data_IF_671523477309
#
_entry.id   IF_671523477309
#
_cell.length_a   1.000
_cell.length_b   1.000
_cell.length_c   1.000
_cell.angle_alpha   90.00
_cell.angle_beta   90.00
_cell.angle_gamma   90.00
#
_symmetry.space_group_name_H-M   'P 1'
#
loop_
_entity.id
_entity.type
_entity.pdbx_description
1 polymer ?
#
# COMPACT_ATOMS: atom_id res chain seq x y z
N UNK A 1 -19.74 17.85 -35.36
CA UNK A 1 -19.86 16.40 -35.18
C UNK A 1 -18.95 15.80 -34.10
N UNK A 2 -17.60 15.97 -33.70
CA UNK A 2 -16.77 15.68 -33.10
C UNK A 2 -16.43 16.69 -31.79
N UNK A 3 -17.69 18.17 -31.35
CA UNK A 3 -17.20 18.26 -29.91
C UNK A 3 -18.51 17.71 -29.90
N UNK A 4 -19.55 17.39 -30.25
CA UNK A 4 -20.94 16.76 -29.56
C UNK A 4 -20.21 15.05 -29.08
N UNK A 5 -19.91 14.35 -29.32
CA UNK A 5 -19.27 13.17 -28.92
C UNK A 5 -18.25 13.31 -27.48
N UNK A 6 -17.14 14.39 -27.32
CA UNK A 6 -16.34 14.78 -26.31
C UNK A 6 -17.63 14.82 -25.08
N UNK A 7 -18.59 15.98 -25.63
CA UNK A 7 -19.44 16.31 -24.52
C UNK A 7 -20.64 15.55 -23.97
N UNK A 8 -20.73 14.04 -25.17
CA UNK A 8 -21.58 13.11 -24.71
C UNK A 8 -20.73 12.08 -24.06
N UNK A 9 -19.52 11.88 -23.95
CA UNK A 9 -18.42 11.24 -22.79
C UNK A 9 -18.46 11.94 -21.78
N UNK A 10 -18.35 13.18 -21.62
CA UNK A 10 -18.13 14.00 -20.09
C UNK A 10 -19.65 13.09 -19.75
N UNK A 11 -20.10 14.08 -20.28
CA UNK A 11 -22.37 13.58 -19.79
C UNK A 11 -22.03 12.13 -18.89
N UNK A 12 -21.68 10.98 -19.80
CA UNK A 12 -21.34 9.70 -19.54
C UNK A 12 -20.93 9.59 -18.16
N UNK A 13 -19.63 9.58 -18.35
CA UNK A 13 -18.81 9.60 -17.27
C UNK A 13 -19.26 10.20 -16.05
N UNK A 14 -19.93 11.74 -16.08
CA UNK A 14 -20.62 12.25 -14.87
C UNK A 14 -21.71 11.14 -14.01
N UNK A 15 -22.81 10.70 -14.87
CA UNK A 15 -23.90 10.04 -14.93
C UNK A 15 -23.62 8.64 -14.44
N UNK A 16 -22.46 8.06 -14.77
CA UNK A 16 -21.90 6.80 -14.14
C UNK A 16 -21.38 7.02 -13.10
N UNK A 17 -20.76 7.73 -12.51
CA UNK A 17 -20.01 8.05 -11.44
C UNK A 17 -21.08 8.76 -10.27
N UNK A 18 -22.13 9.35 -10.35
CA UNK A 18 -23.38 9.81 -9.82
C UNK A 18 -24.39 8.20 -9.44
N UNK A 19 -24.52 7.53 -10.28
CA UNK A 19 -25.29 6.06 -10.15
C UNK A 19 -24.50 5.09 -9.41
N UNK A 20 -23.43 5.34 -9.42
CA UNK A 20 -22.45 4.40 -8.64
C UNK A 20 -22.77 4.91 -6.76
N UNK A 21 -22.64 5.80 -6.92
CA UNK A 21 -22.28 6.75 -5.58
C UNK A 21 -23.86 6.39 -4.57
N UNK A 22 -24.99 6.90 -5.39
CA UNK A 22 -26.70 6.39 -4.65
C UNK A 22 -26.89 4.72 -3.81
N UNK A 23 -25.69 4.10 -4.78
CA UNK A 23 -26.10 2.35 -4.44
C UNK A 23 -25.49 2.16 -3.20
N UNK A 24 -24.35 2.94 -2.96
CA UNK A 24 -23.14 2.46 -2.06
C UNK A 24 -23.26 3.36 -0.38
N UNK A 25 -24.20 3.97 -0.27
CA UNK A 25 -24.40 4.74 1.12
C UNK A 25 -23.36 5.93 1.54
N UNK A 26 -22.57 6.29 0.80
CA UNK A 26 -21.41 7.57 0.98
C UNK A 26 -21.81 8.56 1.61
N UNK A 27 -21.11 8.97 2.59
CA UNK A 27 -21.37 10.35 3.39
C UNK A 27 -21.34 11.44 2.15
N UNK A 28 -21.85 12.30 2.65
CA UNK A 28 -22.33 14.05 2.11
C UNK A 28 -20.68 14.20 1.70
N UNK A 29 -19.64 13.90 2.60
CA UNK A 29 -18.26 14.26 1.96
C UNK A 29 -18.11 14.04 1.31
N UNK A 30 -17.94 12.73 0.64
CA UNK A 30 -17.62 11.97 -0.31
C UNK A 30 -17.76 12.00 -1.32
N UNK A 31 -19.69 12.55 -1.94
CA UNK A 31 -19.93 12.91 -2.58
C UNK A 31 -19.26 14.81 -3.29
N UNK A 32 -18.98 15.05 -2.02
CA UNK A 32 -18.53 16.81 -2.26
C UNK A 32 -16.93 16.73 -3.15
N UNK A 33 -16.12 15.83 -2.27
CA UNK A 33 -14.63 15.36 -2.76
C UNK A 33 -14.96 14.82 -4.17
N UNK A 34 -15.97 13.88 -4.48
CA UNK A 34 -16.21 13.38 -5.95
C UNK A 34 -16.97 14.94 -7.05
N UNK A 35 -17.65 15.63 -6.15
CA UNK A 35 -17.84 16.81 -7.27
C UNK A 35 -17.21 17.62 -7.85
N UNK A 36 -15.45 17.47 -6.54
CA UNK A 36 -14.79 18.64 -6.77
C UNK A 36 -13.69 18.26 -8.09
N UNK A 37 -13.91 16.70 -7.71
CA UNK A 37 -12.68 16.03 -8.44
C UNK A 37 -13.42 15.76 -10.10
N UNK A 38 -14.80 15.92 -10.06
CA UNK A 38 -15.70 15.93 -11.70
C UNK A 38 -15.51 17.16 -11.97
N UNK A 39 -15.08 18.31 -11.11
CA UNK A 39 -15.47 19.66 -11.73
C UNK A 39 -13.64 19.92 -12.17
N UNK A 40 -12.51 19.22 -11.56
CA UNK A 40 -11.42 19.61 -11.73
C UNK A 40 -10.77 19.15 -13.00
N UNK A 41 -11.24 17.72 -13.59
CA UNK A 41 -11.15 16.75 -14.49
C UNK A 41 -12.29 17.08 -15.45
N UNK A 42 -13.20 17.83 -15.44
CA UNK A 42 -14.05 18.64 -16.46
C UNK A 42 -13.17 19.63 -17.19
N UNK A 43 -12.47 20.19 -16.11
CA UNK A 43 -12.01 21.50 -16.67
C UNK A 43 -10.61 21.36 -17.52
N UNK A 44 -9.90 19.95 -16.94
CA UNK A 44 -8.99 19.58 -17.58
C UNK A 44 -8.97 19.02 -19.21
N UNK A 45 -10.11 18.55 -19.06
CA UNK A 45 -10.81 18.17 -20.35
C UNK A 45 -11.01 19.31 -20.95
N UNK A 46 -11.66 20.38 -20.76
CA UNK A 46 -12.15 21.60 -21.58
C UNK A 46 -10.78 22.14 -21.93
N UNK A 47 -9.63 22.24 -20.86
CA UNK A 47 -8.58 23.27 -21.25
C UNK A 47 -7.72 22.16 -22.73
N UNK A 48 -7.60 20.95 -22.33
CA UNK A 48 -7.03 20.06 -23.46
C UNK A 48 -7.71 20.10 -24.91
N UNK A 49 -9.03 20.08 -24.60
CA UNK A 49 -9.90 20.44 -26.01
C UNK A 49 -9.41 21.56 -26.65
N UNK A 50 -9.26 22.65 -25.95
CA UNK A 50 -9.06 24.11 -26.56
C UNK A 50 -7.60 24.28 -27.02
N UNK A 51 -7.04 23.34 -26.34
CA UNK A 51 -5.57 23.14 -27.01
C UNK A 51 -5.44 22.23 -27.88
N UNK A 52 -6.06 20.98 -28.11
CA UNK A 52 -6.06 20.40 -29.22
C UNK A 52 -6.86 21.50 -30.72
N UNK A 53 -7.86 22.52 -29.94
CA UNK A 53 -8.26 23.09 -31.28
C UNK A 53 -7.25 24.36 -31.55
N UNK A 54 -6.59 24.47 -30.99
CA UNK A 54 -5.39 25.86 -31.39
C UNK A 54 -4.40 24.81 -32.67
N UNK A 55 -3.93 23.52 -31.82
CA UNK A 55 -3.16 23.15 -32.97
C UNK A 55 -3.70 22.39 -33.91
N UNK A 56 -4.71 22.13 -34.19
CA UNK A 56 -5.40 22.25 -35.27
C UNK A 56 -5.92 23.01 -36.29
N UNK A 57 -5.85 24.87 -35.51
CA UNK A 57 -6.15 25.97 -36.33
C UNK A 57 -4.40 25.86 -37.04
N UNK A 58 -3.15 26.10 -35.93
CA UNK A 58 -1.76 26.03 -36.56
C UNK A 58 -1.70 25.39 -37.20
N UNK A 59 -1.94 23.48 -37.15
CA UNK A 59 -1.65 22.91 -38.64
C UNK A 59 -2.24 23.49 -40.01
N UNK A 60 -3.60 24.16 -39.93
CA UNK A 60 -3.73 24.34 -40.83
C UNK A 60 -3.54 25.66 -41.63
N UNK A 61 -3.35 26.68 -40.38
CA UNK A 61 -2.01 27.75 -41.35
C UNK A 61 -0.91 27.12 -41.80
N UNK A 62 -0.45 26.51 -41.21
CA UNK A 62 1.21 26.01 -41.71
C UNK A 62 1.02 25.73 -42.69
N UNK A 63 -0.07 24.46 -43.44
CA UNK A 63 0.25 23.78 -44.58
C UNK A 63 -0.76 25.26 -45.19
N UNK A 64 -0.95 25.62 -45.16
CA UNK A 64 -1.72 27.38 -46.23
C UNK A 64 -0.24 27.62 -46.37
N UNK A 65 0.65 27.70 -45.50
CA UNK A 65 1.99 28.68 -46.06
C UNK A 65 2.81 27.52 -46.94
N UNK A 66 2.43 26.60 -47.25
CA UNK A 66 3.22 25.46 -47.38
C UNK A 66 3.26 25.75 -49.15
N UNK A 67 2.81 26.92 -50.05
CA UNK A 67 2.81 26.39 -51.39
C UNK A 67 3.87 27.01 -52.18
N UNK A 68 5.29 26.62 -51.08
CA UNK A 68 6.35 27.11 -51.63
C UNK A 68 7.90 26.57 -50.81
N UNK A 69 7.53 25.91 -49.72
CA UNK A 69 8.72 26.28 -48.47
C UNK A 69 9.09 24.59 -48.32
N UNK A 70 10.12 24.81 -47.81
CA UNK A 70 11.09 23.56 -47.22
C UNK A 70 11.10 22.94 -46.43
N UNK A 71 11.72 21.54 -46.44
CA UNK A 71 11.64 20.79 -45.81
C UNK A 71 11.28 20.63 -44.14
N UNK A 72 12.22 21.89 -43.42
CA UNK A 72 11.07 22.68 -41.93
C UNK A 72 10.59 22.24 -41.59
N UNK A 73 9.60 22.95 -42.47
CA UNK A 73 7.89 23.25 -42.45
C UNK A 73 6.84 21.71 -42.07
N UNK A 74 7.47 21.13 -43.13
CA UNK A 74 7.31 19.43 -43.08
C UNK A 74 7.37 18.84 -41.47
N UNK A 75 8.30 19.22 -41.37
CA UNK A 75 9.12 18.44 -39.76
C UNK A 75 7.85 19.14 -38.95
N UNK A 76 8.36 20.26 -38.77
CA UNK A 76 7.47 21.26 -37.69
C UNK A 76 5.90 20.69 -38.06
N UNK A 77 5.35 20.54 -38.87
CA UNK A 77 3.78 19.86 -39.17
C UNK A 77 3.77 18.55 -38.37
N UNK A 78 4.76 17.55 -38.88
CA UNK A 78 4.93 16.29 -38.46
C UNK A 78 4.73 16.38 -37.03
N UNK A 79 5.70 17.05 -36.93
CA UNK A 79 5.87 17.09 -34.89
C UNK A 79 4.51 17.79 -34.00
N UNK A 80 3.77 18.94 -34.52
CA UNK A 80 2.54 19.03 -34.13
C UNK A 80 1.22 18.13 -34.58
N UNK A 81 1.06 17.37 -35.76
CA UNK A 81 0.59 16.29 -35.47
C UNK A 81 0.65 14.99 -34.43
N UNK A 82 1.75 14.70 -34.58
CA UNK A 82 2.31 13.79 -33.65
C UNK A 82 1.58 13.94 -32.26
N UNK A 83 2.05 15.41 -31.58
CA UNK A 83 1.47 16.00 -30.53
C UNK A 83 -0.41 15.85 -30.44
N UNK A 84 -0.88 16.02 -31.33
CA UNK A 84 -2.41 16.36 -31.78
C UNK A 84 -2.34 14.87 -31.32
N UNK A 85 -2.13 13.82 -31.57
CA UNK A 85 -2.23 12.53 -31.80
C UNK A 85 -2.24 12.24 -30.40
N UNK A 86 -1.10 12.01 -29.87
CA UNK A 86 -0.68 11.39 -28.16
C UNK A 86 -1.81 12.73 -27.53
N UNK A 87 -2.08 14.32 -27.30
CA UNK A 87 -3.15 14.58 -26.51
C UNK A 87 -4.49 13.81 -27.14
N UNK A 88 -5.03 13.63 -28.05
CA UNK A 88 -5.88 12.98 -28.13
C UNK A 88 -5.70 11.47 -27.14
N UNK A 89 -5.24 10.43 -27.49
CA UNK A 89 -4.80 9.63 -27.12
C UNK A 89 -5.17 9.56 -25.02
N UNK A 90 -4.23 10.77 -25.23
CA UNK A 90 -4.55 10.82 -23.05
C UNK A 90 -6.22 11.32 -23.22
N UNK A 91 -7.21 11.96 -24.03
CA UNK A 91 -8.14 12.22 -23.62
C UNK A 91 -9.61 10.71 -23.99
N UNK A 92 -8.85 9.66 -24.92
CA UNK A 92 -8.99 8.67 -24.19
C UNK A 92 -8.92 7.58 -23.35
N UNK A 93 -7.72 8.13 -22.37
CA UNK A 93 -7.29 7.71 -21.15
C UNK A 93 -6.17 6.66 -21.34
N UNK A 94 -5.32 7.00 -22.31
CA UNK A 94 -4.67 6.18 -23.19
C UNK A 94 -3.16 7.14 -23.07
N UNK A 95 -2.57 6.86 -21.90
CA UNK A 95 -1.37 8.16 -21.11
C UNK A 95 -0.05 7.47 -21.27
N UNK A 96 1.17 8.35 -21.95
CA UNK A 96 2.22 7.76 -21.48
C UNK A 96 3.09 8.51 -20.34
N UNK A 97 2.87 7.65 -19.11
CA UNK A 97 4.29 7.93 -18.33
C UNK A 97 4.95 8.24 -18.07
N UNK A 98 5.66 9.64 -17.07
CA UNK A 98 7.07 9.34 -16.74
C UNK A 98 6.61 9.57 -15.39
N UNK A 99 7.49 8.74 -14.78
CA UNK A 99 6.84 9.00 -13.17
C UNK A 99 5.26 8.41 -13.14
N UNK A 100 5.18 9.51 -11.89
CA UNK A 100 3.49 9.25 -11.94
C UNK A 100 2.63 10.15 -12.77
N UNK A 101 3.02 11.04 -13.47
CA UNK A 101 2.69 12.16 -14.59
C UNK A 101 2.61 11.66 -15.99
N UNK A 102 1.52 12.09 -16.75
CA UNK A 102 1.56 11.92 -17.89
C UNK A 102 2.72 13.24 -18.35
N UNK A 103 3.33 12.59 -19.49
CA UNK A 103 4.11 13.50 -20.33
C UNK A 103 3.81 14.18 -21.07
N UNK A 104 2.51 13.96 -21.62
CA UNK A 104 2.14 15.07 -22.55
C UNK A 104 1.14 15.63 -22.33
N UNK A 105 -0.18 15.38 -20.70
CA UNK A 105 -1.26 16.03 -20.54
C UNK A 105 -0.76 16.34 -19.10
N UNK A 106 -0.33 15.93 -18.20
CA UNK A 106 0.17 16.53 -17.16
C UNK A 106 -0.55 15.50 -15.67
N UNK A 107 -1.52 14.24 -16.35
CA UNK A 107 -2.44 13.75 -15.36
C UNK A 107 -1.46 12.79 -14.83
N UNK A 108 -2.06 13.13 -13.78
CA UNK A 108 -1.31 12.14 -12.13
C UNK A 108 -1.85 10.80 -12.32
N UNK A 109 -1.25 9.15 -12.02
CA UNK A 109 -1.60 8.38 -12.33
C UNK A 109 -1.31 7.93 -10.17
N UNK A 110 -1.72 8.77 -9.71
CA UNK A 110 -1.20 8.55 -8.54
C UNK A 110 -0.31 7.78 -7.47
N UNK A 111 0.91 7.19 -8.89
CA UNK A 111 1.96 6.21 -7.96
C UNK A 111 2.76 6.59 -9.20
N UNK A 112 3.96 6.16 -8.35
CA UNK A 112 5.34 5.91 -9.90
C UNK A 112 5.30 4.65 -9.87
N UNK A 113 5.98 4.39 -11.03
CA UNK A 113 6.56 3.28 -11.40
C UNK A 113 7.92 2.92 -11.35
N UNK A 114 8.57 1.78 -11.21
CA UNK A 114 10.24 1.94 -11.55
C UNK A 114 10.28 0.31 -11.48
N UNK A 115 10.14 -0.12 -13.00
CA UNK A 115 10.62 -2.07 -12.64
C UNK A 115 9.38 -2.95 -12.32
N UNK A 116 9.99 -3.52 -11.48
CA UNK A 116 9.04 -4.76 -10.64
C UNK A 116 8.27 -4.21 -9.56
N UNK A 117 8.34 -2.46 -9.40
CA UNK A 117 7.77 -1.75 -7.95
C UNK A 117 7.11 -0.34 -8.34
N UNK A 118 6.27 -0.06 -7.73
CA UNK A 118 5.63 0.74 -7.70
C UNK A 118 5.58 1.78 -6.07
N UNK A 119 5.58 2.88 -6.50
CA UNK A 119 6.06 3.91 -5.23
C UNK A 119 4.22 4.43 -4.97
N UNK A 120 3.77 4.22 -4.21
CA UNK A 120 2.17 4.67 -3.98
C UNK A 120 2.04 4.82 -2.22
N UNK A 121 1.55 6.11 -2.04
CA UNK A 121 0.94 6.15 -0.81
C UNK A 121 2.51 6.44 0.34
N UNK A 122 2.06 7.38 0.59
CA UNK A 122 3.35 7.55 2.25
C UNK A 122 3.32 7.31 3.21
N UNK A 123 4.58 7.21 4.06
CA UNK A 123 4.40 6.21 5.65
C UNK A 123 5.57 7.02 5.98
N UNK A 124 5.64 7.23 7.26
CA UNK A 124 7.23 7.41 7.87
C UNK A 124 8.35 6.29 8.08
N UNK A 125 8.93 6.65 7.34
CA UNK A 125 10.32 5.12 7.45
C UNK A 125 11.80 5.61 7.80
N UNK A 126 12.53 6.42 7.31
CA UNK A 126 13.88 6.71 7.61
C UNK A 126 14.48 7.81 8.35
N UNK A 127 14.63 7.37 9.41
CA UNK A 127 15.25 8.14 10.74
C UNK A 127 15.66 9.57 9.48
N UNK A 128 15.74 10.94 10.58
CA UNK A 128 15.61 11.90 9.89
C UNK A 128 17.38 12.32 10.03
N UNK A 129 18.13 12.56 8.97
CA UNK A 129 19.22 13.45 8.81
C UNK A 129 19.52 14.38 9.92
N UNK A 130 20.62 14.64 10.20
CA UNK A 130 21.44 15.00 11.02
C UNK A 130 21.37 16.52 10.97
N UNK A 131 21.57 17.09 9.46
CA UNK A 131 21.53 18.21 9.27
C UNK A 131 20.16 18.80 8.82
N UNK A 132 19.07 17.72 9.33
CA UNK A 132 17.48 18.45 8.91
C UNK A 132 17.21 18.81 10.67
N UNK A 133 16.85 20.16 10.54
CA UNK A 133 15.95 20.72 11.73
C UNK A 133 14.70 20.62 11.55
N UNK A 134 13.86 20.04 12.53
CA UNK A 134 12.42 20.10 12.70
C UNK A 134 11.81 21.58 12.92
N UNK A 135 10.87 21.91 12.49
CA UNK A 135 9.94 23.52 12.85
C UNK A 135 9.24 22.61 13.69
N UNK A 136 8.26 24.02 14.06
CA UNK A 136 6.86 23.88 14.69
C UNK A 136 5.74 23.76 13.97
N UNK A 137 6.04 23.62 12.40
CA UNK A 137 4.82 23.34 11.79
C UNK A 137 4.03 21.97 11.39
N UNK A 138 3.06 21.57 11.29
CA UNK A 138 2.72 20.65 11.37
C UNK A 138 1.65 20.50 9.98
N UNK A 139 1.19 19.31 8.90
CA UNK A 139 0.38 19.15 8.30
C UNK A 139 -0.91 18.88 9.09
N UNK A 140 -1.90 18.31 8.02
CA UNK A 140 -2.92 17.64 9.01
C UNK A 140 -3.06 16.00 9.20
N UNK A 141 -2.25 15.67 9.77
CA UNK A 141 -1.24 13.83 10.21
C UNK A 141 -0.73 14.67 11.64
N UNK A 142 -0.48 15.64 11.46
CA UNK A 142 0.14 15.94 12.61
C UNK A 142 1.81 15.69 12.64
N UNK A 143 2.30 15.60 11.29
CA UNK A 143 3.39 15.42 10.77
C UNK A 143 4.60 16.76 10.81
N UNK A 144 5.53 16.75 11.01
CA UNK A 144 6.38 18.01 11.77
C UNK A 144 7.19 18.32 10.05
N UNK A 145 6.97 19.79 9.92
CA UNK A 145 8.25 19.91 8.47
C UNK A 145 9.34 19.84 8.98
N UNK A 146 10.11 19.44 8.17
CA UNK A 146 12.00 19.68 8.32
C UNK A 146 12.62 20.69 7.56
N UNK A 147 13.52 21.15 7.76
CA UNK A 147 14.19 22.07 7.34
C UNK A 147 14.63 21.91 5.73
N UNK A 148 14.51 20.62 5.23
CA UNK A 148 14.92 20.18 3.87
C UNK A 148 13.39 20.34 3.31
N UNK A 149 12.26 20.76 3.98
CA UNK A 149 10.39 20.96 3.09
C UNK A 149 10.44 19.44 3.21
N UNK A 150 10.56 18.10 3.48
CA UNK A 150 10.04 16.93 4.01
C UNK A 150 9.22 17.05 5.21
N UNK A 151 8.16 15.88 5.36
CA UNK A 151 7.65 15.89 6.76
C UNK A 151 7.94 14.49 7.22
N UNK A 152 7.70 15.05 9.07
CA UNK A 152 8.38 13.81 9.64
C UNK A 152 7.27 13.64 10.87
N UNK A 153 7.15 12.00 11.22
CA UNK A 153 6.84 11.55 11.86
C UNK A 153 7.52 11.93 13.63
N UNK A 154 6.78 12.16 14.60
CA UNK A 154 7.46 12.42 15.89
C UNK A 154 7.46 11.03 16.62
N UNK A 155 8.36 10.13 17.26
CA UNK A 155 8.29 8.82 17.97
C UNK A 155 8.75 9.17 18.97
N UNK A 156 8.27 8.61 20.28
CA UNK A 156 9.37 8.47 21.52
C UNK A 156 9.99 6.50 21.07
N UNK A 157 11.03 6.39 20.97
CA UNK A 157 11.07 5.05 20.81
C UNK A 157 10.82 3.81 21.94
N UNK A 158 10.20 3.31 21.70
CA UNK A 158 10.00 1.54 22.49
C UNK A 158 10.87 0.44 21.62
N UNK A 159 12.13 0.17 21.41
CA UNK A 159 12.27 -0.49 20.84
C UNK A 159 12.20 -1.74 21.21
N UNK A 160 12.59 -3.10 20.32
CA UNK A 160 12.69 -4.41 20.54
C UNK A 160 13.60 -4.94 21.98
N UNK A 161 12.92 -5.53 23.07
CA UNK A 161 14.01 -5.91 23.76
C UNK A 161 13.44 -7.50 24.00
N UNK A 162 14.30 -8.45 23.70
CA UNK A 162 14.45 -9.94 23.62
C UNK A 162 14.49 -10.29 25.86
N UNK A 163 13.07 -10.90 25.58
CA UNK A 163 12.90 -10.70 27.47
C UNK A 163 13.43 -11.66 28.03
N UNK A 164 14.01 -13.08 27.24
CA UNK A 164 14.87 -14.17 27.22
C UNK A 164 16.65 -13.18 27.44
N UNK A 165 16.96 -12.49 26.90
CA UNK A 165 18.39 -11.81 26.99
C UNK A 165 18.46 -11.50 28.37
N UNK A 166 19.50 -11.99 28.75
CA UNK A 166 19.75 -11.49 30.37
C UNK A 166 20.47 -9.91 30.63
N UNK A 167 20.58 -9.25 29.82
CA UNK A 167 21.25 -7.45 29.61
C UNK A 167 19.60 -7.17 29.95
N UNK A 168 18.24 -7.44 28.70
CA UNK A 168 17.05 -7.23 29.06
C UNK A 168 17.51 -5.31 28.14
N UNK A 169 18.41 -5.59 27.26
CA UNK A 169 18.73 -4.48 26.47
C UNK A 169 18.31 -4.73 24.91
N UNK A 170 17.97 -3.82 24.35
CA UNK A 170 17.57 -3.51 22.70
C UNK A 170 18.78 -3.68 21.78
N UNK A 171 18.98 -4.60 20.93
CA UNK A 171 19.85 -4.54 20.13
C UNK A 171 19.94 -3.98 19.27
N UNK A 172 18.21 -3.27 18.97
CA UNK A 172 18.23 -2.53 17.76
C UNK A 172 18.55 -1.32 17.19
N UNK A 173 19.16 -1.33 15.98
CA UNK A 173 19.68 -0.22 15.27
C UNK A 173 19.31 0.90 14.23
N UNK A 174 19.33 1.80 13.75
CA UNK A 174 18.84 2.64 12.56
C UNK A 174 19.72 1.66 11.50
N UNK A 175 19.19 2.09 10.40
CA UNK A 175 19.66 2.35 9.35
C UNK A 175 21.27 2.63 9.25
N UNK A 176 21.79 3.64 9.64
CA UNK A 176 22.52 4.59 9.91
C UNK A 176 23.66 4.10 10.85
N UNK A 177 23.48 3.01 11.67
CA UNK A 177 24.00 1.81 12.04
C UNK A 177 24.20 2.40 13.75
N UNK A 178 23.52 3.27 14.00
CA UNK A 178 22.93 4.20 15.63
C UNK A 178 22.42 3.38 16.21
N UNK A 179 22.42 3.05 17.54
CA UNK A 179 21.58 1.96 18.93
C UNK A 179 20.33 3.35 18.69
N UNK A 180 18.76 2.14 18.57
CA UNK A 180 18.52 2.77 18.98
C UNK A 180 17.25 2.69 20.67
N UNK A 181 17.67 3.99 21.33
CA UNK A 181 17.46 4.71 22.81
C UNK A 181 16.11 4.44 23.01
N UNK A 182 15.35 3.68 24.22
CA UNK A 182 14.43 3.82 24.60
C UNK A 182 13.77 4.74 24.89
N UNK A 183 12.91 5.60 25.21
CA UNK A 183 12.74 6.62 25.80
C UNK A 183 12.59 7.66 24.94
N UNK A 184 13.72 7.68 24.04
CA UNK A 184 14.27 8.62 23.39
C UNK A 184 13.18 9.23 21.60
N UNK A 185 13.36 10.69 22.03
CA UNK A 185 12.24 11.10 20.77
C UNK A 185 12.79 11.25 19.55
N UNK A 186 12.30 10.56 18.70
CA UNK A 186 13.12 10.47 17.25
C UNK A 186 12.13 11.21 15.83
N UNK A 187 12.45 11.09 15.13
CA UNK A 187 11.96 12.23 14.30
C UNK A 187 11.95 10.85 12.35
N UNK A 188 11.16 10.40 12.07
CA UNK A 188 11.10 10.15 11.03
C UNK A 188 10.74 10.48 9.79
N UNK A 189 11.07 10.28 8.56
CA UNK A 189 10.78 10.79 7.14
C UNK A 189 9.62 10.26 6.94
N UNK A 190 8.29 10.84 5.84
CA UNK A 190 7.34 10.36 5.95
C UNK A 190 8.00 10.08 4.23
N UNK A 191 7.59 9.17 3.43
CA UNK A 191 8.37 8.45 2.55
C UNK A 191 7.23 7.42 1.50
N UNK A 192 7.77 7.89 0.57
CA UNK A 192 6.60 7.25 -0.72
C UNK A 192 6.75 5.42 -0.34
N UNK A 193 6.04 4.69 -0.09
CA UNK A 193 5.67 3.28 0.27
C UNK A 193 6.28 2.65 -1.37
N UNK A 194 7.12 2.08 -1.08
CA UNK A 194 7.90 0.72 -2.15
C UNK A 194 7.35 -0.44 -2.20
N UNK A 195 6.51 -0.69 -3.02
CA UNK A 195 5.74 -1.79 -3.31
C UNK A 195 5.89 -2.88 -4.63
N UNK A 196 6.60 -4.15 -3.70
CA UNK A 196 6.52 -5.16 -4.65
C UNK A 196 5.72 -5.46 -5.71
N UNK A 197 5.41 -5.93 -7.17
CA UNK A 197 4.70 -6.41 -8.21
C UNK A 197 4.74 -7.80 -8.16
N UNK A 198 3.33 -8.24 -7.29
CA UNK A 198 3.03 -9.89 -6.98
C UNK A 198 3.07 -10.49 -8.75
N UNK A 199 1.52 -9.82 -8.75
CA UNK A 199 0.99 -9.88 -10.23
C UNK A 199 0.56 -8.65 -10.78
N UNK A 200 0.34 -8.97 -11.97
CA UNK A 200 -0.52 -8.04 -13.05
C UNK A 200 -0.96 -9.02 -13.66
N UNK A 201 -2.56 -8.16 -13.67
CA UNK A 201 -3.19 -9.09 -14.69
C UNK A 201 -4.72 -8.33 -14.69
N UNK A 202 -5.50 -7.89 -15.98
CA UNK A 202 -6.65 -7.41 -16.75
C UNK A 202 -6.67 -5.82 -15.77
N UNK A 203 -5.28 -5.12 -15.90
CA UNK A 203 -4.93 -3.68 -15.81
C UNK A 203 -5.49 -3.63 -14.18
N UNK A 204 -4.97 -4.63 -13.66
CA UNK A 204 -4.81 -4.95 -11.74
C UNK A 204 -3.45 -5.27 -11.58
N UNK A 205 -2.95 -5.01 -10.55
CA UNK A 205 -1.65 -5.02 -10.04
C UNK A 205 -1.68 -5.68 -8.14
N UNK A 206 -1.51 -6.83 -8.01
CA UNK A 206 -1.37 -7.22 -6.79
C UNK A 206 0.23 -6.79 -5.76
N UNK A 207 0.08 -5.83 -5.06
CA UNK A 207 1.64 -4.98 -4.61
C UNK A 207 1.89 -5.83 -3.22
N UNK A 208 2.77 -6.21 -2.94
CA UNK A 208 3.24 -6.17 -1.29
C UNK A 208 4.76 -5.20 -0.62
N UNK A 209 4.21 -4.63 0.36
CA UNK A 209 5.24 -3.51 0.48
C UNK A 209 6.57 -4.31 0.69
N UNK A 210 7.28 -3.57 0.27
CA UNK A 210 9.11 -4.11 0.33
C UNK A 210 9.95 -4.18 1.68
N UNK A 211 9.10 -4.09 2.36
CA UNK A 211 9.37 -3.61 3.80
C UNK A 211 8.63 -3.98 5.07
N UNK A 212 8.87 -4.71 5.96
CA UNK A 212 7.93 -3.95 7.40
C UNK A 212 7.91 -2.49 7.87
N UNK A 213 6.76 -2.14 7.98
CA UNK A 213 6.45 -0.76 7.80
C UNK A 213 5.95 -0.46 8.85
N UNK A 214 5.68 -1.20 9.82
CA UNK A 214 5.48 -0.55 11.38
C UNK A 214 4.95 -1.88 12.38
N UNK A 215 5.26 -2.07 13.20
CA UNK A 215 5.19 -3.09 14.78
C UNK A 215 3.64 -2.94 15.30
N UNK A 216 3.17 -4.23 15.21
CA UNK A 216 1.62 -4.14 15.44
C UNK A 216 1.36 -5.48 16.17
N UNK A 217 0.88 -5.98 17.02
CA UNK A 217 -0.06 -6.97 17.86
C UNK A 217 -0.91 -7.68 16.87
N UNK A 218 -0.30 -8.90 16.56
CA UNK A 218 -1.92 -9.56 15.32
C UNK A 218 -3.33 -9.23 16.38
N UNK A 219 -3.39 -9.64 17.36
CA UNK A 219 -4.69 -9.05 18.40
C UNK A 219 -4.16 -8.42 19.88
N UNK A 220 -4.68 -7.52 20.52
CA UNK A 220 -4.58 -6.75 21.49
C UNK A 220 -5.65 -7.09 22.26
N UNK A 221 -7.13 -7.58 21.76
CA UNK A 221 -8.26 -7.79 22.01
C UNK A 221 -9.00 -8.52 22.73
N UNK A 222 -8.04 -9.57 23.39
CA UNK A 222 -8.49 -11.08 23.49
C UNK A 222 -8.42 -11.21 25.38
N UNK A 223 -9.29 -12.72 25.72
CA UNK A 223 -8.89 -12.69 26.96
C UNK A 223 -8.30 -14.16 26.54
N UNK A 224 -7.53 -15.12 27.89
CA UNK A 224 -6.45 -16.26 27.81
C UNK A 224 -7.31 -16.86 28.87
N UNK A 225 -7.95 -17.99 28.73
CA UNK A 225 -8.23 -19.13 29.71
C UNK A 225 -7.65 -20.19 29.69
N UNK A 226 -6.85 -20.86 30.47
CA UNK A 226 -5.70 -21.59 30.46
C UNK A 226 -6.43 -22.99 30.25
N UNK A 227 -7.75 -23.24 29.98
CA UNK A 227 -8.49 -24.75 30.12
C UNK A 227 -8.95 -24.18 28.17
N UNK A 228 -9.35 -23.48 28.16
CA UNK A 228 -10.30 -23.24 26.84
C UNK A 228 -9.71 -22.36 25.60
N UNK A 229 -8.07 -22.16 26.13
CA UNK A 229 -7.46 -21.70 24.51
C UNK A 229 -8.04 -19.58 24.76
N UNK A 230 -7.50 -19.21 23.75
CA UNK A 230 -7.63 -17.73 23.32
C UNK A 230 -8.81 -16.96 22.68
N UNK A 231 -9.73 -16.08 22.90
CA UNK A 231 -11.08 -15.94 22.73
C UNK A 231 -10.72 -14.90 22.10
N UNK A 232 -11.36 -13.95 20.97
CA UNK A 232 -11.79 -11.74 21.14
C UNK A 232 -12.25 -12.05 22.06
N UNK A 233 -12.03 -10.50 22.85
CA UNK A 233 -12.70 -9.98 23.48
C UNK A 233 -14.18 -9.71 22.72
N UNK A 234 -15.44 -9.30 23.19
CA UNK A 234 -16.48 -8.71 22.81
C UNK A 234 -16.30 -7.40 22.30
N UNK A 235 -15.11 -6.55 22.42
CA UNK A 235 -15.31 -5.25 22.17
C UNK A 235 -14.61 -4.31 21.15
N UNK A 236 -14.20 -5.48 20.45
CA UNK A 236 -14.45 -5.75 19.13
C UNK A 236 -15.09 -5.69 17.97
N UNK A 237 -16.32 -6.26 18.49
CA UNK A 237 -17.52 -6.46 17.49
C UNK A 237 -17.34 -8.05 17.30
N UNK A 238 -16.30 -8.87 17.65
CA UNK A 238 -16.34 -10.11 17.77
C UNK A 238 -17.48 -10.58 18.25
N UNK A 239 -17.86 -12.18 17.97
CA UNK A 239 -19.32 -12.85 18.35
C UNK A 239 -18.31 -13.30 19.53
N UNK A 240 -18.91 -13.95 20.83
CA UNK A 240 -18.77 -15.08 21.53
C UNK A 240 -17.96 -16.12 21.36
N UNK A 241 -16.58 -16.82 21.44
CA UNK A 241 -16.14 -17.36 21.01
C UNK A 241 -15.73 -17.41 19.94
N UNK A 242 -15.48 -16.89 19.31
CA UNK A 242 -14.51 -16.25 18.35
C UNK A 242 -12.77 -16.51 18.72
N UNK A 243 -12.15 -17.27 17.73
CA UNK A 243 -10.94 -17.19 18.35
C UNK A 243 -9.65 -16.33 18.51
N UNK A 244 -8.64 -16.13 19.11
CA UNK A 244 -8.19 -14.87 19.15
C UNK A 244 -7.24 -14.60 17.52
N UNK A 245 -6.71 -15.56 17.36
CA UNK A 245 -5.87 -15.71 15.92
C UNK A 245 -7.09 -15.60 14.92
N UNK A 246 -8.11 -15.18 15.16
CA UNK A 246 -9.09 -14.91 14.01
C UNK A 246 -8.95 -13.77 12.86
N UNK A 247 -8.43 -13.59 11.85
CA UNK A 247 -7.84 -12.84 11.07
C UNK A 247 -9.04 -11.47 11.02
N UNK A 248 -10.40 -11.81 10.98
CA UNK A 248 -11.46 -11.09 10.52
C UNK A 248 -11.88 -9.98 11.64
N UNK A 249 -11.68 -10.51 12.64
CA UNK A 249 -11.32 -9.88 13.43
C UNK A 249 -10.25 -9.24 14.34
N UNK A 250 -9.29 -9.46 14.00
CA UNK A 250 -7.99 -8.82 14.45
C UNK A 250 -7.73 -7.34 14.46
N UNK A 251 -6.49 -7.00 15.26
CA UNK A 251 -6.31 -5.30 15.83
C UNK A 251 -5.88 -5.21 14.23
N UNK A 252 -4.79 -6.12 13.55
CA UNK A 252 -4.03 -5.72 12.52
C UNK A 252 -4.54 -5.66 11.68
N UNK A 253 -5.76 -6.66 11.05
CA UNK A 253 -6.79 -5.91 9.94
C UNK A 253 -7.35 -5.02 10.65
N UNK A 254 -7.70 -4.47 11.40
CA UNK A 254 -8.47 -3.49 11.73
C UNK A 254 -8.04 -1.99 11.60
N UNK A 255 -6.44 -2.02 11.66
CA UNK A 255 -5.48 -1.06 11.90
C UNK A 255 -5.24 -1.08 10.55
N UNK A 256 -5.30 -1.66 9.41
CA UNK A 256 -4.46 -1.93 8.07
C UNK A 256 -5.99 -1.49 7.34
N UNK A 257 -6.96 -1.34 7.50
CA UNK A 257 -8.15 -0.75 6.79
C UNK A 257 -8.78 0.32 7.30
N UNK A 258 -8.52 0.93 8.55
CA UNK A 258 -9.09 2.50 8.95
C UNK A 258 -7.88 3.24 9.57
N UNK A 259 -6.75 2.77 10.34
CA UNK A 259 -5.82 3.60 10.62
C UNK A 259 -4.63 3.84 9.28
N UNK A 260 -4.16 2.69 8.68
CA UNK A 260 -2.99 3.32 8.28
C UNK A 260 -3.37 3.16 6.88
N UNK A 261 -4.34 2.41 6.00
CA UNK A 261 -5.75 3.37 4.96
C UNK A 261 -5.83 4.92 4.88
N UNK A 262 -6.10 5.40 5.90
CA UNK A 262 -6.75 6.90 5.82
C UNK A 262 -4.98 7.87 6.31
N UNK A 263 -4.08 7.14 6.89
CA UNK A 263 -2.95 7.79 7.04
C UNK A 263 -2.10 7.70 5.60
N UNK A 264 -1.83 6.66 4.80
CA UNK A 264 -0.63 6.32 4.00
C UNK A 264 -1.13 6.61 2.86
N UNK A 265 -2.53 6.60 2.23
CA UNK A 265 -2.94 7.35 0.95
C UNK A 265 -4.11 8.52 0.44
N UNK A 266 -3.31 9.11 -0.08
CA UNK A 266 -4.64 10.28 -0.23
C UNK A 266 -5.69 9.88 -0.97
N UNK A 267 -6.85 10.91 -0.84
CA UNK A 267 -8.16 11.11 -1.15
C UNK A 267 -7.77 10.26 -2.96
N UNK A 268 -7.34 10.77 -3.48
CA UNK A 268 -7.31 10.31 -5.60
C UNK A 268 -6.33 8.80 -4.97
N UNK A 269 -5.74 8.48 -4.41
CA UNK A 269 -4.81 7.26 -3.71
C UNK A 269 -5.47 5.65 -3.81
N UNK A 270 -6.92 6.52 -2.93
CA UNK A 270 -7.69 5.59 -1.92
C UNK A 270 -9.15 5.33 -3.25
N UNK A 271 -8.73 6.33 -4.31
CA UNK A 271 -10.07 6.04 -5.49
C UNK A 271 -9.40 4.66 -6.28
N UNK A 272 -8.06 4.41 -6.50
CA UNK A 272 -7.78 3.38 -7.04
C UNK A 272 -6.80 2.25 -6.87
N UNK A 273 -7.00 2.40 -4.67
CA UNK A 273 -7.41 0.92 -4.73
C UNK A 273 -8.35 -0.12 -4.34
N UNK A 274 -8.39 -0.89 -4.97
CA UNK A 274 -9.20 -1.88 -5.29
C UNK A 274 -9.68 -2.65 -3.82
N UNK A 275 -10.82 -2.66 -3.74
CA UNK A 275 -11.67 -3.88 -2.30
C UNK A 275 -11.20 -5.37 -3.26
N UNK A 276 -10.83 -6.23 -1.93
CA UNK A 276 -10.23 -7.51 -2.46
C UNK A 276 -11.25 -8.44 -1.69
N UNK A 277 -11.84 -9.66 -2.04
CA UNK A 277 -12.48 -10.05 -1.35
C UNK A 277 -11.05 -11.20 -1.06
N UNK A 278 -10.55 -11.66 0.04
CA UNK A 278 -9.66 -12.48 1.14
C UNK A 278 -10.02 -13.30 1.33
N UNK A 279 -9.55 -14.38 0.90
CA UNK A 279 -9.50 -15.71 1.08
C UNK A 279 -9.10 -16.30 2.39
N UNK A 280 -9.92 -16.53 3.56
CA UNK A 280 -9.39 -16.82 4.91
C UNK A 280 -9.85 -17.86 5.43
N UNK A 281 -9.94 -19.17 4.01
CA UNK A 281 -10.62 -20.70 4.48
C UNK A 281 -9.60 -21.46 4.39
N UNK A 282 -9.56 -23.00 5.08
CA UNK A 282 -8.64 -23.72 4.85
C UNK A 282 -7.18 -23.73 3.69
N UNK A 283 -8.07 -23.72 2.64
CA UNK A 283 -7.04 -24.11 1.40
C UNK A 283 -5.92 -22.46 1.58
N UNK A 284 -6.35 -21.57 1.53
CA UNK A 284 -5.38 -20.24 1.86
C UNK A 284 -4.74 -20.46 3.15
N UNK A 285 -5.02 -20.91 4.01
CA UNK A 285 -3.90 -20.86 5.45
C UNK A 285 -2.91 -21.75 5.06
N UNK A 286 -2.92 -22.65 4.81
CA UNK A 286 -1.69 -23.45 4.49
C UNK A 286 -1.16 -24.03 2.85
N UNK A 287 -0.11 -23.89 2.27
CA UNK A 287 0.19 -24.38 1.54
C UNK A 287 -0.02 -26.17 1.34
N UNK A 288 -0.19 -26.55 1.98
CA UNK A 288 -0.82 -28.15 2.39
C UNK A 288 -2.42 -28.32 2.32
N UNK A 289 -3.14 -27.58 1.85
CA UNK A 289 -4.72 -27.35 2.21
C UNK A 289 -5.06 -27.91 3.37
N UNK A 290 -4.47 -28.97 3.92
CA UNK A 290 -4.58 -28.93 5.61
C UNK A 290 -4.13 -29.18 6.38
N UNK A 291 -3.73 -29.24 7.55
CA UNK A 291 -2.78 -29.19 8.57
C UNK A 291 -1.84 -30.39 8.38
N UNK A 292 -0.49 -30.53 8.77
CA UNK A 292 0.50 -31.36 9.12
C UNK A 292 -0.05 -33.15 9.29
N UNK A 293 -0.83 -33.14 10.01
CA UNK A 293 -1.78 -34.66 10.69
C UNK A 293 -2.50 -34.70 9.38
N UNK A 294 -3.44 -33.88 8.43
CA UNK A 294 -4.08 -34.19 7.55
C UNK A 294 -5.71 -34.16 7.91
N UNK A 295 -5.32 -32.99 9.04
CA UNK A 295 -6.51 -32.71 9.97
C UNK A 295 -6.92 -31.28 8.85
N UNK A 296 -8.45 -30.61 9.37
CA UNK A 296 -8.70 -29.23 8.65
C UNK A 296 -8.46 -28.97 10.19
N UNK A 297 -7.97 -27.47 9.39
CA UNK A 297 -7.45 -26.56 10.69
C UNK A 297 -8.76 -25.64 10.87
N UNK A 298 -9.36 -25.73 12.07
CA UNK A 298 -10.65 -25.12 12.55
C UNK A 298 -10.40 -23.61 13.16
N UNK A 299 -9.51 -22.91 13.06
CA UNK A 299 -9.25 -21.64 13.33
C UNK A 299 -9.49 -20.36 12.39
N UNK A 300 -9.49 -21.67 10.54
CA UNK A 300 -9.81 -20.70 9.97
C UNK A 300 -11.00 -19.34 10.05
N UNK A 301 -11.70 -18.61 9.61
CA UNK A 301 -12.81 -17.66 9.44
C UNK A 301 -12.98 -17.74 8.07
N UNK A 302 -14.31 -16.58 7.88
CA UNK A 302 -15.02 -16.32 6.67
C UNK A 302 -14.26 -15.55 6.22
N UNK A 303 -14.11 -15.61 4.60
CA UNK A 303 -13.62 -14.04 3.92
C UNK A 303 -13.96 -12.73 4.54
N UNK A 304 -12.91 -11.98 3.75
CA UNK A 304 -13.14 -10.43 4.48
C UNK A 304 -13.11 -9.93 3.30
N UNK A 305 -13.56 -8.69 3.20
CA UNK A 305 -13.68 -7.60 1.95
C UNK A 305 -12.57 -6.35 2.81
N UNK A 306 -11.67 -6.13 1.86
CA UNK A 306 -10.65 -5.23 2.87
C UNK A 306 -9.69 -4.71 1.07
N UNK A 307 -9.30 -3.48 1.46
CA UNK A 307 -8.42 -2.69 1.08
C UNK A 307 -7.21 -2.72 0.86
N UNK A 308 -6.36 -3.27 2.64
CA UNK A 308 -5.35 -3.57 2.59
C UNK A 308 -5.48 -5.58 3.74
N UNK A 309 -4.72 -6.15 3.16
CA UNK A 309 -4.49 -7.32 4.01
C UNK A 309 -3.48 -7.99 4.21
N UNK A 310 -2.56 -9.28 5.04
CA UNK A 310 -1.68 -9.63 4.94
C UNK A 310 -1.60 -11.00 4.24
N UNK A 311 -0.48 -11.11 3.61
CA UNK A 311 -0.37 -12.46 2.68
C UNK A 311 -0.81 -13.59 3.78
N UNK A 312 -1.73 -14.73 3.04
CA UNK A 312 -1.57 -16.28 4.00
C UNK A 312 -0.34 -16.89 3.46
N UNK A 313 -0.59 -18.34 4.08
CA UNK A 313 0.93 -18.70 3.88
C UNK A 313 0.81 -19.20 2.69
N UNK A 314 -0.34 -19.39 2.31
CA UNK A 314 -0.07 -20.02 0.98
C UNK A 314 -0.15 -19.09 -0.53
N UNK A 315 -0.57 -17.92 0.06
CA UNK A 315 0.25 -16.79 -0.87
C UNK A 315 1.86 -16.31 -1.36
N UNK A 316 1.96 -16.60 0.27
CA UNK A 316 4.03 -16.32 0.83
C UNK A 316 4.51 -17.59 0.38
N UNK A 317 3.88 -18.48 0.15
CA UNK A 317 4.42 -19.79 -0.44
C UNK A 317 4.11 -19.90 -2.57
N UNK A 318 3.76 -19.07 -3.02
CA UNK A 318 3.23 -18.88 -4.35
C UNK A 318 4.62 -18.90 -5.20
N UNK A 319 4.76 -19.75 -5.92
CA UNK A 319 6.37 -19.59 -6.96
C UNK A 319 5.87 -18.49 -7.89
N UNK A 320 4.47 -18.23 -8.37
CA UNK A 320 3.91 -17.33 -9.64
C UNK A 320 3.97 -15.69 -8.71
N UNK A 321 4.37 -15.88 -7.39
CA UNK A 321 4.66 -14.25 -6.57
C UNK A 321 6.38 -14.09 -6.55
N UNK A 322 7.15 -14.85 -7.19
CA UNK A 322 8.44 -15.28 -6.92
C UNK A 322 8.54 -15.87 -5.62
N UNK A 323 7.61 -16.17 -4.74
CA UNK A 323 8.83 -17.08 -3.81
C UNK A 323 8.76 -18.32 -3.80
N UNK A 324 9.45 -18.90 -2.70
CA UNK A 324 9.91 -20.82 -2.89
C UNK A 324 8.41 -21.16 -2.58
N UNK A 325 8.02 -22.12 -2.81
CA UNK A 325 6.76 -23.15 -3.14
C UNK A 325 6.84 -23.75 -1.45
N UNK A 326 7.97 -23.74 -0.87
CA UNK A 326 8.37 -24.32 0.66
C UNK A 326 8.46 -23.25 1.69
N UNK A 327 7.95 -23.99 2.88
CA UNK A 327 8.49 -22.96 4.02
C UNK A 327 9.46 -22.86 4.26
N UNK A 328 10.69 -23.50 4.39
CA UNK A 328 11.67 -22.97 4.07
C UNK A 328 12.43 -21.45 4.01
N UNK A 329 13.56 -21.28 4.35
CA UNK A 329 14.03 -20.23 4.21
C UNK A 329 14.09 -19.45 3.20
N UNK A 330 13.55 -18.35 2.90
CA UNK A 330 13.63 -18.05 1.01
C UNK A 330 14.03 -16.37 1.32
N UNK A 331 15.10 -15.95 0.48
CA UNK A 331 15.20 -14.46 0.61
C UNK A 331 14.05 -13.40 0.12
N UNK A 332 13.43 -14.24 -0.71
CA UNK A 332 12.09 -13.17 -1.63
C UNK A 332 11.23 -12.93 -0.01
N UNK A 333 11.29 -13.64 1.26
CA UNK A 333 10.22 -13.38 1.88
C UNK A 333 11.29 -12.94 3.07
N UNK A 334 12.57 -12.72 3.17
CA UNK A 334 12.91 -11.97 4.14
C UNK A 334 13.05 -10.37 3.63
N UNK A 335 12.46 -10.17 5.22
CA UNK A 335 11.74 -8.41 4.87
C UNK A 335 12.49 -7.82 5.36
N UNK A 336 13.56 -6.49 5.30
CA UNK A 336 13.93 -5.57 6.27
C UNK A 336 12.83 -4.81 6.89
N UNK A 337 13.55 -4.25 8.39
CA UNK A 337 12.99 -3.49 8.95
C UNK A 337 12.96 -1.92 8.70
N UNK A 338 12.12 -0.85 8.60
CA UNK A 338 11.94 0.25 8.43
C UNK A 338 12.78 0.68 9.80
N UNK A 339 13.45 1.70 9.80
CA UNK A 339 14.15 2.44 10.80
C UNK A 339 12.80 2.98 11.85
N UNK A 340 11.76 3.62 11.69
CA UNK A 340 10.20 3.76 12.04
C UNK A 340 10.07 2.31 12.71
N UNK A 341 9.52 1.72 12.43
CA UNK A 341 9.57 0.14 12.97
C UNK A 341 10.27 -0.37 13.91
N UNK A 342 11.59 0.06 13.64
CA UNK A 342 12.72 -0.72 14.68
C UNK A 342 11.97 0.62 16.21
N UNK A 343 11.88 1.72 15.72
CA UNK A 343 11.65 2.28 16.86
C UNK A 343 10.77 2.02 17.59
N UNK A 344 9.36 1.19 17.10
CA UNK A 344 8.03 1.25 17.31
C UNK A 344 8.15 -0.22 17.93
N UNK A 345 9.16 -1.23 17.94
CA UNK A 345 8.91 -2.31 18.22
C UNK A 345 9.65 -3.69 17.39
N UNK A 346 9.69 -3.87 16.21
CA UNK A 346 9.65 -4.52 15.39
C UNK A 346 11.05 -5.31 16.15
N UNK A 347 11.15 -6.47 15.82
CA UNK A 347 12.92 -7.10 16.09
C UNK A 347 13.29 -6.81 14.84
N UNK A 348 14.40 -6.71 14.79
CA UNK A 348 15.57 -6.80 13.89
C UNK A 348 16.46 -7.71 14.10
N UNK A 349 16.99 -8.75 13.10
CA UNK A 349 17.83 -9.40 13.33
C UNK A 349 18.93 -8.80 12.88
N UNK A 350 20.42 -8.86 14.02
CA UNK A 350 21.47 -8.26 13.96
C UNK A 350 22.98 -9.47 13.47
N UNK A 351 22.50 -10.09 13.37
CA UNK A 351 23.37 -11.32 12.93
C UNK A 351 23.21 -11.55 11.10
N UNK A 352 23.12 -12.97 10.78
CA UNK A 352 23.02 -13.21 9.11
C UNK A 352 22.09 -12.75 8.18
N UNK A 353 21.07 -12.63 8.95
CA UNK A 353 19.95 -11.45 8.06
C UNK A 353 20.08 -9.99 8.43
N UNK A 354 21.05 -9.96 9.10
CA UNK A 354 20.86 -8.36 9.49
C UNK A 354 20.12 -7.38 8.84
N UNK A 355 19.32 -6.59 10.07
CA UNK A 355 17.82 -5.77 9.34
C UNK A 355 16.17 -6.14 8.63
N UNK A 356 16.76 -7.46 8.72
CA UNK A 356 15.40 -8.50 8.47
C UNK A 356 14.97 -8.69 9.53
N UNK A 357 13.32 -8.62 9.85
CA UNK A 357 12.41 -8.85 10.96
C UNK A 357 11.07 -9.70 10.56
N UNK A 358 10.85 -9.99 11.65
CA UNK A 358 9.41 -11.46 11.61
C UNK A 358 8.41 -10.43 11.01
N UNK A 359 6.93 -10.90 10.33
CA UNK A 359 6.33 -10.13 9.85
C UNK A 359 4.92 -11.69 9.76
N UNK A 360 3.63 -10.65 9.80
CA UNK A 360 2.46 -11.06 10.41
C UNK A 360 1.93 -11.74 8.85
N UNK A 361 1.48 -13.09 8.99
CA UNK A 361 0.41 -13.68 8.19
C UNK A 361 -0.56 -13.82 8.25
N UNK A 362 -1.85 -13.80 7.64
CA UNK A 362 -3.19 -13.58 8.07
C UNK A 362 -3.59 -15.24 8.50
N UNK A 363 -2.69 -16.15 7.93
CA UNK A 363 -3.08 -17.44 8.59
C UNK A 363 -2.67 -18.07 9.99
N UNK A 364 -4.35 -18.67 10.31
CA UNK A 364 -4.15 -18.82 11.84
C UNK A 364 -3.22 -20.07 11.96
N UNK A 365 -2.46 -20.65 12.97
CA UNK A 365 -1.77 -21.64 13.09
C UNK A 365 -2.95 -22.78 13.79
N UNK A 366 -2.84 -24.13 13.23
CA UNK A 366 -3.85 -25.17 13.37
C UNK A 366 -4.05 -25.86 14.33
N UNK A 367 -2.95 -25.24 15.47
CA UNK A 367 -3.09 -26.38 16.83
C UNK A 367 -3.31 -25.24 17.94
N UNK A 368 -3.11 -23.87 17.88
CA UNK A 368 -3.68 -23.25 19.23
C UNK A 368 -5.00 -21.77 18.47
N UNK A 369 -5.49 -21.45 19.24
CA UNK A 369 -6.44 -20.56 19.62
C UNK A 369 -6.19 -19.07 19.45
N UNK A 370 -4.57 -18.83 19.75
CA UNK A 370 -3.81 -17.44 20.02
C UNK A 370 -2.60 -17.74 19.36
N UNK A 371 -2.82 -18.49 18.25
CA UNK A 371 -1.46 -18.33 17.48
C UNK A 371 -1.31 -18.50 15.92
N UNK A 372 -0.86 -17.06 15.70
CA UNK A 372 -1.11 -17.16 14.14
C UNK A 372 0.26 -17.18 13.34
N UNK A 373 0.80 -17.87 12.00
CA UNK A 373 1.48 -17.81 11.68
C UNK A 373 2.18 -16.66 11.08
N UNK A 374 3.61 -16.35 10.99
CA UNK A 374 4.55 -15.18 10.51
C UNK A 374 5.57 -16.14 9.84
N UNK A 375 6.45 -14.82 8.70
CA UNK A 375 7.68 -15.20 8.16
C UNK A 375 8.40 -14.75 9.28
N UNK A 376 9.61 -15.55 9.06
CA UNK A 376 10.92 -14.99 10.23
C UNK A 376 11.30 -14.08 9.41
N UNK A 377 12.70 -14.12 10.22
CA UNK A 377 13.65 -12.92 9.10
C UNK A 377 14.42 -13.70 7.82
N UNK A 378 14.81 -14.90 7.83
CA UNK A 378 15.35 -15.47 7.42
C UNK A 378 14.46 -15.64 6.05
N UNK A 379 13.11 -15.50 5.95
CA UNK A 379 12.04 -15.81 5.22
C UNK A 379 11.24 -16.85 5.14
N UNK A 380 11.63 -17.95 6.15
CA UNK A 380 10.76 -19.19 6.28
C UNK A 380 9.58 -18.87 6.65
N UNK A 381 8.67 -19.48 6.54
CA UNK A 381 7.25 -19.56 6.32
C UNK A 381 6.76 -20.65 7.78
N UNK A 382 5.65 -20.60 7.90
CA UNK A 382 5.14 -21.71 9.15
C UNK A 382 5.53 -21.53 10.33
N UNK A 383 6.15 -19.88 10.65
CA UNK A 383 6.92 -20.31 12.32
C UNK A 383 5.48 -19.32 13.10
N UNK A 384 4.78 -20.06 14.08
CA UNK A 384 3.85 -20.08 14.75
C UNK A 384 4.65 -18.75 15.47
N UNK A 385 3.60 -18.00 16.11
CA UNK A 385 3.73 -17.09 17.59
C UNK A 385 2.30 -16.75 18.54
N UNK A 386 2.08 -16.25 19.78
CA UNK A 386 1.10 -15.97 20.29
C UNK A 386 0.71 -14.79 19.56
N UNK A 387 -0.34 -14.44 19.20
CA UNK A 387 -1.17 -13.71 18.79
C UNK A 387 -0.96 -11.72 19.55
N UNK A 388 -0.43 -11.55 20.26
CA UNK A 388 0.09 -10.78 21.42
C UNK A 388 1.79 -10.72 21.33
N UNK A 389 2.40 -11.34 20.54
CA UNK A 389 3.93 -11.64 20.66
C UNK A 389 4.25 -10.27 20.15
N UNK A 390 5.19 -9.62 20.98
CA UNK A 390 5.55 -8.35 20.83
C UNK A 390 6.87 -8.49 19.33
N UNK A 391 7.09 -7.70 18.54
CA UNK A 391 8.57 -7.64 17.91
C UNK A 391 7.69 -7.96 16.64
N UNK A 392 6.84 -8.52 16.82
CA UNK A 392 6.23 -8.97 14.89
C UNK A 392 6.25 -7.60 14.36
N UNK A 393 6.78 -7.31 13.51
CA UNK A 393 5.73 -6.80 12.06
C UNK A 393 4.64 -6.80 11.26
N UNK A 394 4.51 -5.81 10.60
CA UNK A 394 3.30 -5.76 9.33
C UNK A 394 3.68 -5.02 7.74
N UNK A 395 3.73 -5.55 6.92
CA UNK A 395 3.87 -6.50 5.43
C UNK A 395 2.63 -6.44 5.01
N UNK A 396 2.15 -4.85 4.73
CA UNK A 396 0.65 -5.12 3.88
C UNK A 396 0.49 -5.75 2.67
N UNK A 397 -0.25 -5.97 2.28
CA UNK A 397 -0.66 -6.09 0.56
C UNK A 397 -1.71 -5.45 0.43
N UNK A 398 -1.76 -5.34 -1.52
CA UNK A 398 -3.39 -4.70 -1.46
C UNK A 398 -3.39 -4.52 -3.28
N UNK A 399 -4.65 -4.63 -3.79
CA UNK A 399 -4.71 -4.51 -5.28
C UNK A 399 -4.85 -3.05 -5.56
N UNK A 400 -4.37 -2.26 -6.77
CA UNK A 400 -4.21 -1.47 -7.49
C UNK A 400 -5.25 -1.38 -8.74
N UNK A 401 -6.02 -0.64 -9.42
CA UNK A 401 -6.08 -0.67 -10.58
C UNK A 401 -4.73 0.29 -11.83
N UNK A 402 -4.20 -0.44 -12.13
CA UNK A 402 -2.86 0.33 -13.40
C UNK A 402 -3.28 1.43 -14.13
#
# INVERSE_FOLDING_TARGET
MKKTAAQILALILSCTVLFGLTACGGSAADVDALNAQNETLTKQLNDANAEISDLEAEIARLKSLMDGSSDELLAEIAKLEALEEELRNCLKGIHAFSGSTCTTCGADRGYRRDDNFIYFGEYPQTLKADDVTITSTTDSHGYYLGSDGNYYAMVTADPYVDNMAADRTSKSTFSTGASVVEGTVYYFKVEPIRWRILKEENGEALLLCDSIIANMLYQTDYSYETSAGGYCTTSNGAPSGTYANNYKYSTVRAWLNETFYKAAFTSPQQGIVLTTDVDNGVASASPYGVNWNGGTNHYVCENTSDKLFLLSELEATNEAYGFASYITSDTARGMSTSDYSRATGAYMNTSDYHGNGWWWTRSPYYQESRTACLISDDGCALFPDDVAYYGVGVVPALRIKL
#
